data_IF_160696247603
#
_entry.id   IF_160696247603
#
_cell.length_a   1.000
_cell.length_b   1.000
_cell.length_c   1.000
_cell.angle_alpha   90.00
_cell.angle_beta   90.00
_cell.angle_gamma   90.00
#
_symmetry.space_group_name_H-M   'P 1'
#
loop_
_entity.id
_entity.type
_entity.pdbx_description
1 polymer ?
#
# COMPACT_ATOMS: atom_id res chain seq x y z
N UNK A 1 -13.57 14.09 1.86
CA UNK A 1 -12.62 13.26 1.58
C UNK A 1 -11.86 13.99 0.88
N UNK A 2 -10.55 13.96 0.22
CA UNK A 2 -9.31 14.42 -0.64
C UNK A 2 -8.23 13.96 -0.34
N UNK A 3 -8.10 13.37 -1.59
CA UNK A 3 -6.54 12.41 -1.73
C UNK A 3 -5.74 13.04 -2.73
N UNK A 4 -4.34 12.92 -1.90
CA UNK A 4 -3.27 13.81 -2.64
C UNK A 4 -1.78 12.75 -1.98
N UNK A 5 -1.76 12.42 -3.81
CA UNK A 5 -0.46 11.40 -3.88
C UNK A 5 0.75 11.78 -3.79
N UNK A 6 1.64 11.73 -2.78
CA UNK A 6 2.49 12.45 -2.04
C UNK A 6 3.86 11.48 -2.92
N UNK A 7 3.43 9.92 -2.81
CA UNK A 7 4.65 9.10 -3.58
C UNK A 7 3.70 8.46 -4.75
N UNK A 8 4.63 8.71 -6.40
CA UNK A 8 3.62 7.77 -7.21
C UNK A 8 5.17 6.95 -8.05
N UNK A 9 4.86 5.34 -8.01
CA UNK A 9 6.15 4.57 -8.09
C UNK A 9 5.83 4.18 -9.92
N UNK A 10 7.00 3.65 -10.29
CA UNK A 10 7.28 3.32 -11.39
C UNK A 10 5.97 1.72 -11.59
N UNK A 11 5.63 1.80 -12.53
CA UNK A 11 4.68 0.49 -13.37
C UNK A 11 6.39 0.04 -13.85
N UNK A 12 5.60 -1.61 -13.82
CA UNK A 12 6.75 -2.23 -14.26
C UNK A 12 7.99 -2.65 -13.47
N UNK A 13 8.22 -2.25 -12.71
CA UNK A 13 9.28 -1.99 -11.84
C UNK A 13 9.26 -3.41 -10.99
N UNK A 14 10.21 -3.78 -10.68
CA UNK A 14 10.67 -5.36 -9.87
C UNK A 14 9.80 -5.42 -8.66
N UNK A 15 9.29 -6.42 -8.06
CA UNK A 15 8.62 -6.20 -6.58
C UNK A 15 9.83 -5.73 -5.75
N UNK A 16 9.41 -4.98 -4.82
CA UNK A 16 9.75 -4.45 -3.44
C UNK A 16 9.89 -5.57 -2.45
N UNK A 17 9.29 -6.99 -2.52
CA UNK A 17 9.14 -7.75 -1.17
C UNK A 17 8.72 -8.75 -1.59
N UNK A 18 9.87 -9.90 -1.40
CA UNK A 18 9.63 -11.33 -1.46
C UNK A 18 8.85 -11.88 -0.20
N UNK A 19 8.21 -12.89 0.13
CA UNK A 19 8.18 -13.77 1.00
C UNK A 19 9.10 -14.50 1.26
N UNK A 20 10.26 -14.25 0.21
CA UNK A 20 11.55 -15.37 0.40
C UNK A 20 12.98 -14.23 0.92
N UNK A 21 12.44 -12.97 0.64
CA UNK A 21 13.39 -12.30 1.30
C UNK A 21 13.63 -12.12 2.79
N UNK A 22 14.99 -12.43 2.58
CA UNK A 22 15.29 -13.01 4.80
C UNK A 22 16.22 -11.40 5.14
N UNK A 23 16.82 -11.34 4.66
CA UNK A 23 17.80 -10.24 4.68
C UNK A 23 17.80 -9.02 3.76
N UNK A 24 16.57 -8.65 3.33
CA UNK A 24 16.61 -7.31 2.82
C UNK A 24 15.58 -6.46 3.79
N UNK A 25 15.78 -5.24 3.81
CA UNK A 25 14.60 -4.28 4.57
C UNK A 25 13.08 -5.03 4.45
N UNK A 26 12.62 -5.04 5.43
CA UNK A 26 11.01 -5.55 5.19
C UNK A 26 9.86 -4.72 5.32
N UNK A 27 10.59 -3.23 4.91
CA UNK A 27 9.58 -2.03 5.36
C UNK A 27 9.98 -0.98 3.90
N UNK A 28 9.52 -0.14 3.75
CA UNK A 28 9.98 1.44 3.28
C UNK A 28 9.71 2.42 3.76
N UNK A 29 10.93 3.31 3.54
CA UNK A 29 10.76 4.53 4.49
C UNK A 29 10.58 5.79 3.93
N UNK A 30 9.59 6.97 4.44
CA UNK A 30 9.55 8.00 3.82
C UNK A 30 9.25 9.05 5.15
N UNK A 31 9.04 10.40 4.40
CA UNK A 31 8.87 11.27 5.67
C UNK A 31 7.98 11.77 5.76
N UNK A 32 7.55 12.21 6.46
CA UNK A 32 5.71 12.39 7.03
C UNK A 32 5.88 14.48 6.34
N UNK A 33 4.90 14.13 5.68
CA UNK A 33 5.17 15.81 5.02
C UNK A 33 4.74 16.92 6.28
N UNK A 34 3.95 16.82 6.82
CA UNK A 34 3.62 17.64 7.69
C UNK A 34 4.81 17.92 8.81
N UNK A 35 5.46 16.92 9.48
CA UNK A 35 6.60 17.19 10.57
C UNK A 35 7.80 16.43 10.22
N UNK A 36 7.85 15.73 8.90
CA UNK A 36 9.12 15.16 9.13
C UNK A 36 9.75 14.19 9.40
N UNK A 37 8.81 13.32 10.03
CA UNK A 37 9.59 12.25 11.11
C UNK A 37 9.55 11.28 10.26
N UNK A 38 9.94 10.31 10.58
CA UNK A 38 10.03 9.03 9.18
C UNK A 38 8.86 8.21 9.33
N UNK A 39 8.71 7.28 8.54
CA UNK A 39 7.37 6.82 8.31
C UNK A 39 7.90 5.16 7.95
N UNK A 40 7.13 4.38 8.17
CA UNK A 40 7.55 2.98 7.61
C UNK A 40 6.92 2.31 7.56
N UNK A 41 6.50 1.46 5.51
CA UNK A 41 5.43 0.82 5.33
C UNK A 41 5.87 -0.64 5.65
N UNK A 42 5.48 -1.52 6.44
CA UNK A 42 5.82 -2.93 6.66
C UNK A 42 5.01 -3.26 4.98
N UNK A 43 6.18 -4.13 4.59
CA UNK A 43 5.72 -4.71 3.69
C UNK A 43 4.78 -6.18 4.21
N UNK A 44 4.85 -6.99 5.24
CA UNK A 44 4.19 -7.95 5.58
C UNK A 44 3.10 -7.73 5.89
N UNK A 45 2.55 -6.08 5.85
CA UNK A 45 1.16 -6.17 6.42
C UNK A 45 0.11 -5.54 5.22
N UNK A 46 1.00 -5.78 4.15
CA UNK A 46 0.70 -5.77 2.79
C UNK A 46 0.08 -7.26 2.34
N UNK A 47 0.85 -8.56 2.32
CA UNK A 47 0.30 -9.34 2.44
C UNK A 47 -0.66 -9.94 3.51
N UNK A 48 -0.57 -9.79 4.80
CA UNK A 48 -1.49 -10.10 5.84
C UNK A 48 -3.01 -9.04 5.30
N UNK A 49 -3.00 -7.95 4.87
CA UNK A 49 -3.72 -7.62 4.50
C UNK A 49 -4.76 -8.12 2.81
N UNK A 50 -3.49 -8.48 2.31
CA UNK A 50 -4.80 -9.30 1.43
C UNK A 50 -5.07 -10.62 1.62
N UNK A 51 -4.96 -11.44 2.80
CA UNK A 51 -5.39 -12.66 3.14
C UNK A 51 -6.63 -12.22 3.44
N UNK A 52 -7.42 -11.17 4.06
CA UNK A 52 -8.26 -10.89 4.17
C UNK A 52 -9.38 -10.17 3.49
N UNK A 53 -8.43 -9.74 2.41
CA UNK A 53 -9.24 -9.40 1.44
C UNK A 53 -9.16 -7.61 0.89
N UNK A 54 -9.34 -7.48 2.33
CA UNK A 54 -8.54 -5.90 2.13
C UNK A 54 -8.37 -5.36 3.89
N UNK A 55 -7.76 -4.27 4.02
CA UNK A 55 -7.39 -3.64 5.05
C UNK A 55 -8.49 -3.56 6.17
N UNK A 56 -8.43 -3.94 7.75
CA UNK A 56 -9.35 -3.57 8.57
C UNK A 56 -9.27 -2.68 9.09
N UNK A 57 -8.48 -1.56 9.12
CA UNK A 57 -8.58 -0.03 9.25
C UNK A 57 -9.12 0.77 7.85
N UNK A 58 -9.38 0.37 6.73
CA UNK A 58 -9.54 0.55 5.91
C UNK A 58 -11.11 0.35 5.77
N UNK A 59 -12.04 1.73 6.05
CA UNK A 59 -13.43 1.43 5.61
C UNK A 59 -14.20 1.33 4.52
N UNK A 60 -15.01 0.89 4.07
CA UNK A 60 -15.47 0.28 3.21
C UNK A 60 -15.76 1.46 1.52
N UNK A 61 -16.35 3.00 2.66
CA UNK A 61 -16.80 4.00 1.48
C UNK A 61 -15.04 4.51 1.26
N UNK A 62 -14.29 4.32 2.30
CA UNK A 62 -13.06 5.00 1.82
C UNK A 62 -12.13 4.42 0.88
N UNK A 63 -12.58 2.36 1.09
CA UNK A 63 -11.95 2.00 -0.29
C UNK A 63 -12.60 2.24 -1.36
N UNK A 64 -14.00 2.24 -1.78
CA UNK A 64 -14.30 2.39 -2.76
C UNK A 64 -14.14 3.86 -3.47
N UNK A 65 -13.80 4.95 -2.92
CA UNK A 65 -13.38 6.20 -3.09
C UNK A 65 -11.97 6.12 -3.59
N UNK A 66 -10.81 4.86 -3.14
CA UNK A 66 -9.81 4.55 -3.34
C UNK A 66 -9.76 3.98 -4.98
N UNK A 67 -10.40 2.82 -5.40
CA UNK A 67 -10.80 2.62 -6.42
C UNK A 67 -11.05 3.44 -7.69
N UNK A 68 -11.71 4.22 -7.22
CA UNK A 68 -12.05 5.29 -8.35
C UNK A 68 -10.98 6.17 -8.39
N UNK A 69 -10.23 6.73 -7.36
CA UNK A 69 -8.77 7.42 -7.73
C UNK A 69 -7.75 6.76 -8.21
N UNK A 70 -7.65 5.39 -8.09
CA UNK A 70 -6.86 4.72 -8.74
C UNK A 70 -7.08 4.00 -9.91
N UNK A 71 -8.57 4.61 -10.18
CA UNK A 71 -9.16 3.82 -11.94
C UNK A 71 -9.11 1.78 -11.74
N UNK A 72 -9.50 2.32 -10.65
CA UNK A 72 -9.18 -0.08 -10.56
C UNK A 72 -10.52 -0.42 -10.74
N UNK A 73 -10.87 -1.31 -11.76
CA UNK A 73 -11.89 -1.60 -12.47
C UNK A 73 -12.28 -2.77 -11.77
N UNK A 74 -14.03 -3.67 -12.21
CA UNK A 74 -14.39 -4.50 -11.61
C UNK A 74 -13.29 -5.79 -11.66
N UNK A 75 -12.49 -5.84 -12.10
CA UNK A 75 -11.80 -7.30 -11.68
C UNK A 75 -10.75 -7.02 -11.06
N UNK A 76 -10.95 -5.97 -10.32
CA UNK A 76 -9.93 -5.57 -8.96
C UNK A 76 -8.28 -6.08 -8.74
N UNK A 77 -7.92 -5.38 -10.02
CA UNK A 77 -6.22 -5.74 -10.28
C UNK A 77 -6.39 -4.49 -10.15
N UNK A 78 -4.78 -4.49 -9.50
CA UNK A 78 -3.85 -3.07 -9.07
C UNK A 78 -3.04 -2.78 -10.51
N UNK A 79 -2.49 -1.77 -10.12
CA UNK A 79 -1.42 -1.21 -11.66
C UNK A 79 -0.39 -2.17 -12.06
N UNK A 80 0.19 -2.80 -11.51
CA UNK A 80 1.12 -3.76 -11.60
C UNK A 80 0.48 -5.48 -11.87
N UNK A 81 -0.91 -5.60 -11.57
CA UNK A 81 -1.55 -6.88 -12.20
C UNK A 81 -1.79 -7.38 -10.80
N UNK A 82 -1.17 -7.07 -9.24
CA UNK A 82 -1.85 -8.04 -8.66
C UNK A 82 -3.07 -7.53 -7.94
N UNK A 83 -3.47 -7.91 -6.66
CA UNK A 83 -4.68 -7.46 -6.24
C UNK A 83 -4.83 -6.50 -5.19
N UNK A 84 -5.27 -5.22 -5.59
CA UNK A 84 -5.40 -3.76 -5.01
C UNK A 84 -5.47 -3.67 -3.12
N UNK A 85 -4.64 -3.37 -2.76
CA UNK A 85 -4.30 -3.70 -0.93
C UNK A 85 -3.94 -2.24 -0.90
N UNK A 86 -4.84 -1.36 0.04
CA UNK A 86 -4.88 -0.27 0.96
C UNK A 86 -4.59 -0.36 2.18
N UNK A 87 -3.65 0.14 2.92
CA UNK A 87 -3.59 0.26 4.42
C UNK A 87 -3.03 1.50 4.86
N UNK A 88 -3.84 2.12 6.06
CA UNK A 88 -3.84 2.89 6.41
C UNK A 88 -2.84 3.36 7.75
N UNK A 89 -1.96 4.20 7.54
CA UNK A 89 -0.90 4.31 8.64
C UNK A 89 -0.78 6.27 9.12
N UNK A 90 -1.17 5.70 10.62
CA UNK A 90 -0.97 7.62 10.98
C UNK A 90 0.44 7.77 11.29
N UNK A 91 0.83 9.20 11.20
CA UNK A 91 2.13 9.84 11.82
C UNK A 91 1.96 10.07 13.15
N UNK A 92 2.23 9.42 14.22
CA UNK A 92 2.49 9.24 15.76
C UNK A 92 2.65 10.17 15.92
N UNK A 93 3.60 11.69 15.04
CA UNK A 93 3.52 12.77 16.05
C UNK A 93 2.65 14.04 15.64
N UNK A 94 2.49 13.84 14.65
CA UNK A 94 1.33 14.57 14.09
C UNK A 94 0.10 14.25 13.73
N UNK A 95 0.00 12.96 13.83
CA UNK A 95 -1.84 12.40 13.67
C UNK A 95 -2.30 12.68 12.28
N UNK A 96 -1.38 12.88 11.34
CA UNK A 96 -1.69 12.80 10.25
C UNK A 96 -1.83 11.35 9.16
N UNK A 97 -2.58 11.26 8.48
CA UNK A 97 -3.18 9.93 8.28
C UNK A 97 -2.71 9.79 6.65
N UNK A 98 -1.93 8.80 6.87
CA UNK A 98 -1.79 8.29 5.38
C UNK A 98 -2.36 6.56 4.57
N UNK A 99 -2.65 6.60 3.02
CA UNK A 99 -2.75 5.54 2.89
C UNK A 99 -1.46 5.07 2.13
N UNK A 100 -1.50 3.37 2.34
CA UNK A 100 -0.84 2.67 1.32
C UNK A 100 -1.45 1.84 0.34
N UNK A 101 -1.08 2.20 -0.76
CA UNK A 101 -1.76 1.46 -1.88
C UNK A 101 -0.13 0.48 -2.66
N UNK A 102 -0.55 -0.60 -2.20
CA UNK A 102 0.11 -1.63 -3.39
C UNK A 102 -0.59 -2.80 -3.91
N UNK A 103 0.43 -3.67 -4.71
CA UNK A 103 -0.26 -4.70 -5.60
C UNK A 103 0.33 -6.05 -4.47
N UNK A 104 -0.30 -7.04 -4.64
CA UNK A 104 -0.22 -8.27 -3.52
C UNK A 104 -0.19 -9.34 -4.70
N UNK A 105 0.34 -10.24 -4.85
CA UNK A 105 0.20 -11.51 -5.30
C UNK A 105 0.92 -12.47 -4.94
N UNK A 106 -0.07 -13.58 -5.15
CA UNK A 106 0.80 -15.02 -4.76
C UNK A 106 1.33 -15.56 -6.12
N UNK A 107 2.59 -16.25 -6.05
CA UNK A 107 3.81 -16.44 -7.63
C UNK A 107 4.24 -18.17 -6.98
N UNK A 108 3.85 -18.32 -6.06
CA UNK A 108 4.09 -19.80 -5.91
C UNK A 108 3.42 -20.39 -4.05
N UNK A 109 3.45 -21.28 -4.18
CA UNK A 109 2.64 -22.17 -2.90
C UNK A 109 2.92 -21.44 -1.53
N UNK A 110 1.88 -20.63 -1.20
CA UNK A 110 1.92 -19.45 -0.26
C UNK A 110 2.97 -18.36 -0.21
N UNK A 111 3.92 -18.16 -1.34
CA UNK A 111 4.56 -16.89 -1.95
C UNK A 111 4.45 -15.92 -2.26
N UNK A 112 4.30 -15.05 -1.45
CA UNK A 112 4.01 -13.36 -1.78
C UNK A 112 5.23 -12.78 -2.75
N UNK A 113 4.80 -11.69 -3.62
CA UNK A 113 5.55 -10.41 -3.41
C UNK A 113 4.48 -9.22 -3.31
N UNK A 114 4.97 -8.15 -3.11
CA UNK A 114 4.67 -6.87 -2.77
C UNK A 114 5.15 -5.68 -3.65
N UNK A 115 4.41 -5.10 -4.57
CA UNK A 115 4.88 -3.81 -5.07
C UNK A 115 4.21 -2.28 -4.69
N UNK A 116 4.66 -1.61 -4.25
CA UNK A 116 4.28 -0.39 -3.73
C UNK A 116 3.81 0.32 -5.08
N UNK A 117 2.26 1.14 -5.10
CA UNK A 117 2.03 1.41 -6.05
C UNK A 117 2.01 2.90 -5.96
N UNK A 118 1.78 3.40 -4.10
CA UNK A 118 1.76 4.87 -4.33
C UNK A 118 1.76 5.32 -2.47
N UNK A 119 1.57 6.76 -2.45
CA UNK A 119 1.50 6.89 -0.76
C UNK A 119 0.39 7.95 -1.41
N UNK A 120 -0.77 8.11 -0.62
CA UNK A 120 -1.27 9.52 -0.25
C UNK A 120 -1.94 9.83 0.93
N UNK A 121 -2.01 10.67 1.17
CA UNK A 121 -2.36 11.64 2.26
C UNK A 121 -3.78 12.48 2.40
N UNK A 122 -3.98 11.99 3.57
CA UNK A 122 -5.81 12.14 3.37
C UNK A 122 -5.83 13.90 4.11
N UNK A 123 -6.70 14.73 3.08
CA UNK A 123 -6.62 15.99 3.66
C UNK A 123 -7.71 16.13 4.43
#
# INVERSE_FOLDING_TARGET
MIFEEIEKFHTGKKADFTSEMKNNPKYYSFFCKSCNSILKVNYQNQIDNYWIGHSDNIEKVVFEKLKKFYNIGIFNKSIDGGFPVFDKLKCKKCNIEYIIYSGVREYYNSLYYVVLNGILKIK
#
